data_IF_519647015970
#
_entry.id   IF_519647015970
#
_cell.length_a   1.000
_cell.length_b   1.000
_cell.length_c   1.000
_cell.angle_alpha   90.00
_cell.angle_beta   90.00
_cell.angle_gamma   90.00
#
_symmetry.space_group_name_H-M   'P 1'
#
loop_
_entity.id
_entity.type
_entity.pdbx_description
1 polymer ?
#
# COMPACT_ATOMS: atom_id res chain seq x y z
N UNK A 1 -9.64 -19.86 -2.66
CA UNK A 1 -9.57 -17.86 -3.28
C UNK A 1 -8.21 -17.21 -2.45
N UNK A 2 -7.85 -16.18 -3.34
CA UNK A 2 -6.68 -15.79 -3.20
C UNK A 2 -6.54 -15.77 -1.93
N UNK A 3 -7.08 -14.70 -1.59
CA UNK A 3 -7.21 -13.89 0.36
C UNK A 3 -7.20 -15.45 1.43
N UNK A 4 -7.89 -16.82 1.01
CA UNK A 4 -8.16 -17.71 1.84
C UNK A 4 -6.40 -18.00 2.12
N UNK A 5 -5.87 -17.73 1.15
CA UNK A 5 -4.43 -18.56 1.07
C UNK A 5 -3.18 -17.43 1.40
N UNK A 6 -3.53 -16.28 1.23
CA UNK A 6 -3.02 -14.99 2.22
C UNK A 6 -3.11 -15.05 3.66
N UNK A 7 -4.29 -15.40 3.91
CA UNK A 7 -5.19 -15.33 5.63
C UNK A 7 -3.84 -16.41 5.94
N UNK A 8 -3.98 -17.53 5.44
CA UNK A 8 -3.39 -18.49 6.34
C UNK A 8 -1.40 -18.45 6.49
N UNK A 9 -1.27 -17.79 5.15
CA UNK A 9 0.09 -17.62 5.62
C UNK A 9 0.10 -16.60 6.34
N UNK A 10 -0.27 -15.48 6.26
CA UNK A 10 -0.26 -14.80 7.77
C UNK A 10 -0.52 -15.29 9.38
N UNK A 11 -1.39 -16.71 9.47
CA UNK A 11 -1.37 -17.38 10.12
C UNK A 11 -0.47 -17.91 11.12
N UNK A 12 0.12 -19.00 9.69
CA UNK A 12 1.24 -19.83 9.65
C UNK A 12 2.50 -19.26 10.24
N UNK A 13 3.02 -17.75 9.73
CA UNK A 13 4.20 -17.69 9.21
C UNK A 13 4.50 -15.98 9.80
N UNK A 14 3.53 -15.09 10.46
CA UNK A 14 3.96 -13.91 10.54
C UNK A 14 3.58 -14.03 12.56
N UNK A 15 4.07 -13.44 12.84
CA UNK A 15 3.85 -12.83 14.10
C UNK A 15 3.73 -11.19 14.84
N UNK A 16 3.46 -11.05 15.83
CA UNK A 16 3.24 -9.41 16.48
C UNK A 16 2.80 -8.52 15.68
N UNK A 17 3.15 -7.35 15.55
CA UNK A 17 2.67 -6.14 14.67
C UNK A 17 2.60 -6.67 13.09
N UNK A 18 2.98 -7.25 12.40
CA UNK A 18 2.87 -7.25 11.41
C UNK A 18 1.79 -8.35 11.06
N UNK A 19 1.70 -9.52 11.79
CA UNK A 19 0.67 -10.51 11.63
C UNK A 19 -0.70 -9.59 11.69
N UNK A 20 -0.54 -8.80 13.40
CA UNK A 20 -1.61 -8.02 13.43
C UNK A 20 -1.98 -6.95 12.02
N UNK A 21 -1.35 -5.97 11.48
CA UNK A 21 -1.07 -5.00 10.05
C UNK A 21 -1.64 -5.66 9.31
N UNK A 22 -1.16 -6.78 8.77
CA UNK A 22 -1.26 -7.83 7.40
C UNK A 22 -2.98 -8.53 7.54
N UNK A 23 -3.32 -8.65 9.03
CA UNK A 23 -4.67 -9.26 9.35
C UNK A 23 -5.72 -8.17 8.77
N UNK A 24 -5.46 -7.24 9.67
CA UNK A 24 -6.40 -5.69 9.47
C UNK A 24 -6.92 -5.88 7.81
N UNK A 25 -5.89 -5.18 7.07
CA UNK A 25 -5.87 -5.21 5.66
C UNK A 25 -6.25 -6.14 5.10
N UNK A 26 -5.91 -7.51 4.96
CA UNK A 26 -6.51 -8.44 4.46
C UNK A 26 -7.86 -8.39 4.65
N UNK A 27 -8.61 -8.25 6.19
CA UNK A 27 -9.53 -8.57 6.27
C UNK A 27 -10.95 -7.69 5.92
N UNK A 28 -10.02 -6.60 5.94
CA UNK A 28 -11.11 -5.40 5.13
C UNK A 28 -10.91 -5.42 3.79
N UNK A 29 -9.95 -6.11 3.13
CA UNK A 29 -9.92 -6.20 1.43
C UNK A 29 -10.72 -6.99 1.17
N UNK A 30 -10.91 -8.70 1.68
CA UNK A 30 -12.16 -9.23 1.88
C UNK A 30 -13.82 -8.93 2.42
N UNK A 31 -14.01 -8.08 3.04
CA UNK A 31 -15.25 -7.22 3.08
C UNK A 31 -15.78 -6.53 2.20
N UNK A 32 -14.77 -5.52 1.58
CA UNK A 32 -14.70 -5.08 0.48
C UNK A 32 -15.24 -5.71 -1.13
N UNK A 33 -14.48 -6.74 -0.83
CA UNK A 33 -14.54 -7.84 -2.02
C UNK A 33 -15.80 -8.38 -2.17
N UNK A 34 -16.25 -9.01 -1.02
CA UNK A 34 -17.67 -9.79 -1.03
C UNK A 34 -18.96 -8.38 -1.16
N UNK A 35 -18.76 -7.18 -0.66
CA UNK A 35 -19.62 -6.25 -0.55
C UNK A 35 -19.85 -5.72 -2.30
N UNK A 36 -19.00 -5.95 -2.59
CA UNK A 36 -18.67 -4.81 -3.89
C UNK A 36 -19.32 -6.25 -5.30
N UNK A 37 -19.22 -7.60 -4.64
CA UNK A 37 -19.50 -8.41 -5.57
C UNK A 37 -20.86 -8.93 -5.51
N UNK A 38 -21.35 -8.90 -4.09
CA UNK A 38 -22.86 -9.25 -3.81
C UNK A 38 -23.89 -8.17 -4.55
N UNK A 39 -24.65 -8.93 -5.56
CA UNK A 39 -25.67 -8.02 -6.30
C UNK A 39 -26.84 -7.51 -5.20
N UNK A 40 -27.27 -6.62 -5.96
CA UNK A 40 -28.24 -5.93 -5.42
C UNK A 40 -28.20 -5.04 -3.74
N UNK A 41 -26.95 -4.83 -3.38
CA UNK A 41 -26.40 -3.73 -2.30
C UNK A 41 -25.93 -2.77 -2.49
N UNK A 42 -25.88 -1.55 -2.10
CA UNK A 42 -25.67 -0.56 -2.47
C UNK A 42 -24.19 -0.33 -3.16
N UNK A 43 -22.98 -0.55 -2.66
CA UNK A 43 -21.63 -0.85 -2.86
C UNK A 43 -21.49 -1.76 -3.98
N UNK A 44 -22.49 -2.32 -4.18
CA UNK A 44 -22.08 -2.95 -6.07
C UNK A 44 -22.89 -2.27 -6.93
N UNK A 45 -24.07 -1.54 -6.61
CA UNK A 45 -24.10 -0.21 -7.78
C UNK A 45 -22.63 0.88 -7.38
N UNK A 46 -22.33 1.54 -6.45
CA UNK A 46 -21.63 2.25 -6.53
C UNK A 46 -20.01 1.68 -7.35
N UNK A 47 -20.20 0.39 -6.81
CA UNK A 47 -18.85 -0.24 -7.57
C UNK A 47 -19.09 -0.11 -9.69
N UNK A 48 -20.28 -0.11 -9.79
CA UNK A 48 -20.74 -0.81 -11.03
C UNK A 48 -21.00 0.95 -12.10
N UNK A 49 -21.13 1.96 -11.09
CA UNK A 49 -21.11 3.35 -11.45
C UNK A 49 -19.69 4.23 -11.72
N UNK A 50 -18.82 3.62 -10.91
CA UNK A 50 -17.62 3.89 -10.35
C UNK A 50 -16.75 3.61 -11.18
N UNK A 51 -17.22 2.02 -12.32
CA UNK A 51 -16.12 1.28 -13.07
C UNK A 51 -15.64 2.23 -14.25
N UNK A 52 -16.22 2.80 -15.16
CA UNK A 52 -16.40 3.69 -16.28
C UNK A 52 -15.00 4.51 -16.04
N UNK A 53 -15.39 5.39 -14.67
CA UNK A 53 -14.24 6.28 -14.37
C UNK A 53 -12.76 5.49 -13.47
N UNK A 54 -12.94 4.44 -13.05
CA UNK A 54 -11.59 3.42 -12.56
C UNK A 54 -10.68 2.78 -14.34
N UNK A 55 -11.62 2.42 -14.91
CA UNK A 55 -11.69 2.37 -16.61
C UNK A 55 -10.40 2.99 -17.05
N UNK A 56 -11.19 4.29 -17.03
CA UNK A 56 -10.40 5.44 -17.45
C UNK A 56 -9.15 5.58 -17.24
N UNK A 57 -8.90 6.06 -15.68
CA UNK A 57 -7.96 6.08 -14.80
C UNK A 57 -6.86 4.43 -14.78
N UNK A 58 -7.12 3.90 -15.30
CA UNK A 58 -6.51 2.68 -14.81
C UNK A 58 -5.20 2.73 -15.29
N UNK A 59 -4.70 3.31 -16.13
CA UNK A 59 -3.65 3.36 -16.69
C UNK A 59 -2.15 4.17 -15.95
N UNK A 60 -3.32 5.33 -15.26
CA UNK A 60 -2.58 6.28 -14.65
C UNK A 60 -2.41 5.11 -12.97
N UNK A 61 -3.24 4.70 -12.73
CA UNK A 61 -3.37 4.00 -11.59
C UNK A 61 -2.69 2.86 -10.92
N UNK A 62 -2.06 1.82 -12.21
CA UNK A 62 -1.44 1.32 -12.93
C UNK A 62 0.48 2.07 -12.33
N UNK A 63 0.35 3.23 -13.30
CA UNK A 63 1.68 3.82 -12.79
C UNK A 63 1.81 3.81 -11.34
N UNK A 64 1.02 4.58 -10.74
CA UNK A 64 1.22 5.10 -9.24
C UNK A 64 1.36 3.65 -8.36
N UNK A 65 0.79 2.39 -8.68
CA UNK A 65 1.03 1.10 -7.88
C UNK A 65 2.46 0.78 -8.14
N UNK A 66 2.86 0.88 -9.29
CA UNK A 66 4.12 0.32 -9.71
C UNK A 66 5.30 1.57 -9.64
N UNK A 67 5.17 2.90 -9.22
CA UNK A 67 5.80 3.64 -8.40
C UNK A 67 6.11 3.41 -6.99
N UNK A 68 4.60 3.22 -6.44
CA UNK A 68 4.57 2.76 -4.97
C UNK A 68 5.92 1.27 -4.87
N UNK A 69 5.75 0.39 -5.58
CA UNK A 69 6.24 -0.63 -5.31
C UNK A 69 8.09 -0.27 -5.22
N UNK A 70 8.49 0.38 -6.39
CA UNK A 70 9.98 0.76 -6.77
C UNK A 70 10.40 1.45 -5.91
N UNK A 71 9.64 2.63 -4.92
CA UNK A 71 9.89 3.16 -3.96
C UNK A 71 10.21 2.47 -2.80
N UNK A 72 9.36 1.37 -2.38
CA UNK A 72 9.17 0.41 -1.35
C UNK A 72 10.63 -0.75 -1.63
N UNK A 73 10.97 -0.61 -2.58
CA UNK A 73 12.56 -0.78 -3.13
C UNK A 73 13.36 -0.40 -2.52
N UNK A 74 13.01 1.05 -2.80
CA UNK A 74 13.88 1.94 -2.70
C UNK A 74 14.58 2.00 -1.17
N UNK A 75 13.08 2.41 -0.53
CA UNK A 75 13.28 1.93 1.46
C UNK A 75 13.80 0.68 1.69
N UNK A 76 13.66 -0.31 0.88
CA UNK A 76 14.71 -1.37 1.46
C UNK A 76 15.73 -1.61 0.92
N UNK A 77 16.20 -0.61 -0.05
CA UNK A 77 18.26 -0.68 -0.13
C UNK A 77 18.67 0.41 0.27
N UNK A 78 18.25 1.44 -0.08
CA UNK A 78 18.71 2.61 -0.14
C UNK A 78 19.03 3.60 1.53
N UNK A 79 17.40 3.53 2.08
CA UNK A 79 17.35 3.91 3.06
C UNK A 79 18.15 3.30 4.37
N UNK A 80 19.12 3.89 5.70
CA UNK A 80 19.48 3.41 6.65
C UNK A 80 17.90 2.36 7.83
N UNK A 81 18.59 1.17 8.18
CA UNK A 81 17.59 0.66 8.32
C UNK A 81 16.54 0.88 9.22
N UNK A 82 17.06 2.16 10.25
CA UNK A 82 15.85 2.64 10.94
C UNK A 82 14.92 3.50 10.58
N UNK A 83 15.41 3.89 9.41
CA UNK A 83 13.86 5.00 8.35
C UNK A 83 13.61 3.94 7.52
N UNK A 84 13.58 3.24 7.20
CA UNK A 84 12.79 2.13 6.24
C UNK A 84 11.49 1.95 6.29
N UNK A 85 11.03 2.21 7.14
CA UNK A 85 9.30 2.43 7.73
C UNK A 85 9.08 3.11 7.72
N UNK A 86 10.09 4.49 7.51
CA UNK A 86 9.35 5.74 7.65
C UNK A 86 9.14 6.54 6.44
N UNK A 87 10.29 5.80 5.43
CA UNK A 87 10.46 6.00 4.02
C UNK A 87 9.12 5.44 3.11
N UNK A 88 8.79 4.12 3.72
CA UNK A 88 7.64 3.48 3.44
C UNK A 88 6.74 4.09 3.46
N UNK A 89 6.40 4.52 4.50
CA UNK A 89 4.97 4.92 5.01
C UNK A 89 4.61 6.40 4.05
N UNK A 90 5.88 7.14 4.17
CA UNK A 90 5.51 8.41 3.68
C UNK A 90 5.31 8.20 2.06
N UNK A 91 6.14 7.16 1.30
CA UNK A 91 5.73 6.56 -0.22
C UNK A 91 4.18 6.40 -0.27
N UNK A 92 3.90 5.90 0.70
CA UNK A 92 2.74 5.16 0.10
C UNK A 92 2.07 6.71 0.21
N UNK A 93 1.90 7.53 1.63
CA UNK A 93 1.13 8.38 1.27
C UNK A 93 1.14 9.37 -0.33
N UNK A 94 2.44 9.17 -0.66
CA UNK A 94 2.80 10.09 -2.04
C UNK A 94 1.78 8.98 -2.95
N UNK A 95 1.85 7.83 -2.88
CA UNK A 95 1.16 6.66 -3.93
C UNK A 95 -0.38 7.00 -3.59
N UNK A 96 -0.88 7.61 -2.93
CA UNK A 96 -2.25 8.56 -2.72
C UNK A 96 -2.21 9.19 -3.62
N UNK A 97 -1.46 10.42 -3.17
CA UNK A 97 -1.70 11.55 -4.28
C UNK A 97 -1.74 11.88 -5.69
N UNK A 98 -0.96 10.37 -6.20
CA UNK A 98 -0.67 10.05 -7.29
C UNK A 98 -1.83 9.26 -8.13
N UNK A 99 -2.76 8.03 -7.44
CA UNK A 99 -4.11 7.83 -7.64
C UNK A 99 -5.10 8.66 -7.44
N UNK A 100 -5.11 9.44 -6.58
CA UNK A 100 -6.28 10.94 -7.03
C UNK A 100 -5.78 11.87 -7.94
N UNK A 101 -4.44 12.13 -8.08
CA UNK A 101 -4.01 12.54 -8.81
C UNK A 101 -4.49 11.95 -10.85
N UNK A 102 -4.56 10.65 -10.40
CA UNK A 102 -5.11 9.73 -11.32
C UNK A 102 -6.20 9.89 -11.84
N UNK A 103 -7.27 10.20 -10.64
CA UNK A 103 -8.63 10.16 -11.15
C UNK A 103 -9.43 11.56 -11.08
N UNK A 104 -8.43 12.34 -11.45
CA UNK A 104 -8.71 13.70 -11.37
C UNK A 104 -9.69 13.64 -12.85
N UNK A 105 -9.53 13.45 -14.22
CA UNK A 105 -9.95 13.49 -15.20
C UNK A 105 -11.42 13.27 -15.08
N UNK A 106 -12.26 12.18 -13.81
CA UNK A 106 -13.28 11.76 -13.92
C UNK A 106 -14.13 13.03 -14.08
N UNK A 107 -14.75 13.17 -15.34
CA UNK A 107 -16.62 13.96 -15.31
C UNK A 107 -17.53 13.68 -14.32
N UNK A 108 -17.84 14.55 -14.06
CA UNK A 108 -18.80 14.51 -12.55
C UNK A 108 -18.18 14.08 -11.15
N UNK A 109 -17.26 14.16 -11.07
CA UNK A 109 -15.87 13.90 -10.14
C UNK A 109 -15.95 14.53 -8.65
N UNK A 110 -17.06 13.67 -8.31
CA UNK A 110 -17.52 13.60 -6.68
C UNK A 110 -17.68 12.13 -6.39
N UNK A 111 -18.97 11.31 -6.61
CA UNK A 111 -19.16 9.92 -6.31
C UNK A 111 -17.75 9.12 -6.34
N UNK A 112 -17.67 8.81 -7.98
CA UNK A 112 -16.81 7.88 -8.39
C UNK A 112 -15.01 7.87 -7.13
N UNK A 113 -14.94 8.67 -7.60
CA UNK A 113 -13.74 8.91 -6.85
C UNK A 113 -13.74 9.01 -5.78
N UNK A 114 -14.85 9.34 -4.86
CA UNK A 114 -14.54 9.89 -3.30
C UNK A 114 -15.21 7.77 -3.13
N UNK A 115 -15.87 7.26 -4.13
CA UNK A 115 -15.71 5.46 -3.47
C UNK A 115 -14.34 4.88 -3.81
N UNK A 116 -14.22 5.20 -5.14
CA UNK A 116 -12.45 4.71 -4.87
C UNK A 116 -11.50 4.87 -3.81
N UNK A 117 -11.27 6.43 -3.73
CA UNK A 117 -10.51 6.63 -2.29
C UNK A 117 -11.07 6.45 -1.05
N UNK A 118 -12.19 5.99 -0.32
CA UNK A 118 -12.93 5.40 0.21
C UNK A 118 -12.68 3.78 0.29
N UNK A 119 -12.84 2.98 -0.65
CA UNK A 119 -12.54 1.90 -0.61
C UNK A 119 -10.47 1.61 0.00
N UNK A 120 -9.88 2.70 -0.84
CA UNK A 120 -7.76 2.52 -0.82
C UNK A 120 -8.11 2.69 1.08
N UNK A 121 -8.75 3.95 1.85
CA UNK A 121 -8.55 4.15 3.08
C UNK A 121 -9.40 2.85 3.19
N UNK A 122 -10.13 2.36 3.37
CA UNK A 122 -11.04 1.03 4.42
C UNK A 122 -9.83 0.00 4.26
N UNK A 123 -9.13 -0.21 3.18
CA UNK A 123 -8.45 -1.40 2.79
C UNK A 123 -7.07 -1.08 4.03
N UNK A 124 -6.56 0.26 3.62
CA UNK A 124 -5.16 0.07 4.18
C UNK A 124 -5.07 1.19 5.12
N UNK A 125 -6.18 2.13 5.49
CA UNK A 125 -5.92 3.39 6.36
C UNK A 125 -5.33 2.72 7.87
N UNK A 126 -6.23 1.76 8.58
CA UNK A 126 -6.12 1.26 9.72
C UNK A 126 -5.09 0.10 9.87
N UNK A 127 -4.58 -0.63 8.77
CA UNK A 127 -3.10 -1.05 8.56
C UNK A 127 -1.82 -0.53 8.66
N UNK A 128 -2.44 0.75 8.09
CA UNK A 128 -0.93 1.91 7.82
C UNK A 128 -0.70 2.83 9.19
N UNK A 129 -2.20 3.17 9.82
CA UNK A 129 -2.18 3.70 11.03
C UNK A 129 -1.58 2.98 11.93
N UNK A 130 -1.58 2.10 12.22
CA UNK A 130 -0.86 1.12 13.07
C UNK A 130 0.75 0.96 12.99
N UNK A 131 1.22 0.67 11.35
CA UNK A 131 2.48 0.71 11.33
C UNK A 131 3.06 2.59 11.28
N UNK A 132 2.60 3.42 10.64
CA UNK A 132 3.00 4.58 10.05
C UNK A 132 3.12 5.74 11.47
N UNK A 133 2.10 5.32 12.17
CA UNK A 133 2.03 6.48 13.07
C UNK A 133 2.27 7.93 12.82
N UNK A 134 3.21 8.39 13.08
CA UNK A 134 3.49 9.82 12.85
C UNK A 134 4.19 10.22 10.63
N UNK A 135 4.33 9.43 10.62
CA UNK A 135 4.07 9.05 9.09
C UNK A 135 3.42 9.31 8.44
N UNK A 136 2.63 10.20 8.13
CA UNK A 136 1.46 9.70 7.38
C UNK A 136 1.50 10.94 5.94
N UNK A 137 0.57 10.59 5.13
CA UNK A 137 0.14 11.28 4.08
C UNK A 137 0.20 13.23 4.08
N UNK A 138 0.75 14.00 3.31
CA UNK A 138 1.03 15.16 4.33
C UNK A 138 1.79 16.20 5.24
N UNK A 139 2.35 14.69 6.07
CA UNK A 139 2.88 15.38 7.09
C UNK A 139 4.24 15.67 7.06
N UNK A 140 4.50 17.17 8.11
CA UNK A 140 5.86 17.72 7.76
C UNK A 140 7.04 16.89 7.87
N UNK A 141 6.41 15.74 8.98
CA UNK A 141 8.23 14.87 9.12
C UNK A 141 8.20 14.07 7.85
N UNK A 142 7.04 13.92 6.69
CA UNK A 142 7.45 13.18 5.57
C UNK A 142 7.98 13.63 4.97
N UNK A 143 7.86 15.09 4.80
CA UNK A 143 8.77 16.31 4.01
C UNK A 143 10.19 16.54 4.23
N UNK A 144 10.25 16.27 6.18
CA UNK A 144 11.74 16.50 6.01
C UNK A 144 12.24 15.14 6.10
N UNK A 145 12.07 14.41 5.48
CA UNK A 145 12.98 12.85 4.99
C UNK A 145 13.56 12.96 4.30
N UNK A 146 14.84 12.61 4.22
CA UNK A 146 16.24 12.90 3.15
C UNK A 146 15.71 11.74 1.98
N UNK A 147 15.47 12.57 0.62
CA UNK A 147 15.63 12.02 -0.39
C UNK A 147 16.33 10.76 -0.53
N UNK A 148 15.94 9.55 -0.83
CA UNK A 148 16.79 8.96 -1.15
C UNK A 148 16.96 8.61 -2.78
N UNK A 149 18.12 7.92 -3.11
CA UNK A 149 18.52 7.90 -4.22
C UNK A 149 18.05 6.95 -4.86
N UNK A 150 17.90 6.61 -6.55
CA UNK A 150 17.24 5.94 -7.49
C UNK A 150 17.99 4.44 -6.70
N UNK A 151 16.70 3.51 -7.34
CA UNK A 151 17.41 2.30 -7.69
C UNK A 151 18.72 2.22 -8.32
N UNK A 152 19.44 1.18 -8.73
CA UNK A 152 20.60 1.56 -9.31
C UNK A 152 20.21 0.67 -10.81
N UNK A 153 20.47 1.13 -12.05
CA UNK A 153 20.87 0.36 -13.33
C UNK A 153 20.90 -1.11 -13.69
N UNK A 154 19.93 -1.86 -13.99
CA UNK A 154 19.93 -3.43 -14.11
C UNK A 154 19.78 -3.70 -12.42
N UNK A 155 19.41 -3.44 -11.66
CA UNK A 155 18.79 -3.95 -10.42
C UNK A 155 17.33 -4.71 -10.75
N UNK A 156 17.04 -5.90 -10.34
CA UNK A 156 16.00 -7.27 -9.99
C UNK A 156 14.97 -6.30 -10.22
N UNK A 157 13.56 -6.88 -10.57
CA UNK A 157 12.43 -5.97 -10.47
C UNK A 157 12.18 -5.99 -8.95
N UNK A 158 11.75 -4.67 -8.88
CA UNK A 158 10.99 -4.37 -8.12
C UNK A 158 9.96 -5.27 -6.88
N UNK A 159 10.13 -5.44 -5.95
CA UNK A 159 9.17 -6.38 -4.61
C UNK A 159 7.73 -5.97 -5.83
N UNK A 160 6.86 -6.77 -5.76
CA UNK A 160 5.57 -6.66 -6.36
C UNK A 160 4.47 -7.09 -5.31
N UNK A 161 4.75 -7.32 -4.07
CA UNK A 161 3.63 -7.93 -3.30
C UNK A 161 3.69 -7.33 -2.01
N UNK A 162 2.98 -6.49 -0.91
CA UNK A 162 3.51 -5.89 0.22
C UNK A 162 3.71 -7.11 1.46
N UNK A 163 3.25 -8.09 1.39
CA UNK A 163 3.28 -9.04 2.12
C UNK A 163 5.39 -9.75 1.84
N UNK A 164 5.46 -9.79 0.74
CA UNK A 164 7.08 -9.96 0.72
C UNK A 164 7.64 -8.78 0.75
N UNK A 165 7.16 -7.74 0.91
CA UNK A 165 7.45 -6.48 1.51
C UNK A 165 7.77 -6.56 2.83
N UNK A 166 6.89 -6.61 3.66
CA UNK A 166 6.63 -6.99 4.87
C UNK A 166 7.77 -7.79 5.49
N UNK A 167 7.96 -8.91 4.70
CA UNK A 167 9.03 -10.54 5.51
C UNK A 167 10.30 -9.48 5.21
N UNK A 168 10.76 -8.83 3.94
CA UNK A 168 12.17 -8.41 4.06
C UNK A 168 12.49 -7.37 4.92
N UNK A 169 11.69 -6.17 5.50
CA UNK A 169 11.37 -5.56 6.37
C UNK A 169 12.20 -5.92 7.70
N UNK A 170 11.38 -7.18 8.02
CA UNK A 170 11.38 -7.75 9.22
C UNK A 170 12.54 -8.17 9.08
N UNK A 171 12.79 -9.15 8.12
CA UNK A 171 14.19 -10.07 8.30
C UNK A 171 15.53 -8.82 8.47
N UNK A 172 15.21 -7.59 7.65
CA UNK A 172 16.67 -6.08 8.07
C UNK A 172 16.07 -6.28 9.26
N UNK A 173 15.32 -6.05 10.05
CA UNK A 173 15.37 -5.49 11.24
C UNK A 173 16.00 -6.76 12.45
N UNK A 174 15.62 -7.57 12.05
CA UNK A 174 16.06 -8.82 12.83
C UNK A 174 17.33 -9.46 12.61
N UNK A 175 18.05 -8.48 11.66
CA UNK A 175 19.70 -8.98 11.61
C UNK A 175 20.09 -7.49 12.60
N UNK A 176 20.56 -8.51 13.84
CA UNK A 176 21.22 -7.34 14.92
C UNK A 176 22.79 -6.61 14.10
N UNK A 177 23.13 -5.52 14.40
CA UNK A 177 24.50 -4.65 14.25
C UNK A 177 25.06 -5.81 14.92
N UNK A 178 26.52 -6.56 14.11
CA UNK A 178 27.04 -7.10 14.89
C UNK A 178 27.70 -8.36 13.78
N UNK A 179 28.44 -8.05 12.55
CA UNK A 179 29.13 -9.10 12.17
C UNK A 179 30.41 -8.10 11.65
N UNK A 180 31.30 -7.31 12.25
CA UNK A 180 32.92 -7.51 11.81
C UNK A 180 33.10 -8.52 12.14
N UNK A 181 33.89 -8.86 10.71
CA UNK A 181 35.07 -9.23 10.43
C UNK A 181 35.95 -8.75 9.42
#
# INVERSE_FOLDING_TARGET
AQIACTLKYIDDCLDGTTRGTCLVAIKAAEEDYEAVCTEGNDLYKQFLESAPCANTAGAGINTCIRNLYVNLQRSLDKAPRSQTIAHACCFYGQSIDCVEAALSGCQGSSPARQFLMERIEHIFGDALSLVCGTYTRGSAICAALPTLPQLDQGAPEPINNVVEYSIKVISRSGSADGATQ
#
